data_IF_062446840567
#
_entry.id   IF_062446840567
#
_cell.length_a   1.000
_cell.length_b   1.000
_cell.length_c   1.000
_cell.angle_alpha   90.00
_cell.angle_beta   90.00
_cell.angle_gamma   90.00
#
_symmetry.space_group_name_H-M   'P 1'
#
loop_
_entity.id
_entity.type
_entity.pdbx_description
1 polymer ?
#
# COMPACT_ATOMS: atom_id res chain seq x y z
N UNK A 1 -17.72 -13.65 22.82
CA UNK A 1 -16.55 -12.89 22.46
C UNK A 1 -16.51 -13.04 20.94
N UNK A 2 -16.04 -11.60 20.10
CA UNK A 2 -15.80 -11.32 19.29
C UNK A 2 -14.45 -12.19 18.77
N UNK A 3 -14.54 -13.37 18.27
CA UNK A 3 -13.48 -13.88 17.28
C UNK A 3 -12.44 -13.31 16.80
N UNK A 4 -11.52 -12.45 16.88
CA UNK A 4 -10.24 -11.99 16.23
C UNK A 4 -9.62 -12.62 15.33
N UNK A 5 -9.67 -13.15 13.96
CA UNK A 5 -8.55 -14.04 13.18
C UNK A 5 -7.23 -13.39 12.89
N UNK A 6 -6.28 -14.15 12.53
CA UNK A 6 -4.78 -13.52 12.11
C UNK A 6 -4.70 -12.39 11.70
N UNK A 7 -5.65 -12.18 10.38
CA UNK A 7 -5.33 -11.24 10.02
C UNK A 7 -6.12 -9.51 10.71
N UNK A 8 -6.89 -9.63 11.17
CA UNK A 8 -7.46 -8.57 12.03
C UNK A 8 -6.46 -8.45 13.02
N UNK A 9 -5.70 -9.60 13.77
CA UNK A 9 -4.64 -9.19 14.53
C UNK A 9 -3.32 -8.06 14.11
N UNK A 10 -2.98 -8.62 12.74
CA UNK A 10 -2.28 -8.00 12.19
C UNK A 10 -2.61 -6.83 11.68
N UNK A 11 -3.84 -6.49 11.59
CA UNK A 11 -4.31 -4.97 11.61
C UNK A 11 -4.09 -4.04 12.44
N UNK A 12 -4.76 -4.66 13.69
CA UNK A 12 -4.98 -4.06 15.07
C UNK A 12 -3.23 -3.51 15.30
N UNK A 13 -2.22 -4.59 15.34
CA UNK A 13 -1.13 -4.34 15.28
C UNK A 13 -0.62 -3.03 14.62
N UNK A 14 -0.53 -3.21 13.46
CA UNK A 14 -0.68 -1.41 12.63
C UNK A 14 -0.96 -0.31 12.94
N UNK A 15 -2.56 -0.68 13.53
CA UNK A 15 -3.67 0.22 14.17
C UNK A 15 -2.38 0.70 15.07
N UNK A 16 -1.91 0.14 16.17
CA UNK A 16 -0.89 0.77 17.22
C UNK A 16 0.09 1.41 16.94
N UNK A 17 0.87 0.65 15.66
CA UNK A 17 1.74 1.99 15.23
C UNK A 17 1.57 2.52 15.25
N UNK A 18 0.43 3.03 14.40
CA UNK A 18 -0.12 4.32 13.65
C UNK A 18 -1.01 5.59 14.81
N UNK A 19 -1.10 4.36 15.81
CA UNK A 19 -1.38 5.41 17.12
C UNK A 19 -0.37 6.09 17.77
N UNK A 20 1.03 5.27 18.17
CA UNK A 20 2.09 5.66 18.49
C UNK A 20 2.50 6.99 17.51
N UNK A 21 2.72 6.76 16.03
CA UNK A 21 2.79 7.50 15.19
C UNK A 21 1.86 9.26 15.61
N UNK A 22 0.52 8.89 15.36
CA UNK A 22 -0.45 9.97 15.66
C UNK A 22 0.37 10.77 16.84
N UNK A 23 0.56 10.15 17.97
CA UNK A 23 0.96 10.69 19.59
C UNK A 23 2.55 11.68 19.68
N UNK A 24 3.23 10.57 18.52
CA UNK A 24 4.59 11.35 18.05
C UNK A 24 4.31 13.16 17.28
N UNK A 25 3.51 12.96 16.48
CA UNK A 25 3.09 14.04 15.19
C UNK A 25 2.70 15.28 16.61
N UNK A 26 1.45 14.57 17.47
CA UNK A 26 0.83 16.09 18.56
C UNK A 26 1.98 16.70 19.61
N UNK A 27 2.87 15.36 19.92
CA UNK A 27 4.18 16.07 20.46
C UNK A 27 5.09 16.39 19.91
N UNK A 28 5.65 16.59 18.88
CA UNK A 28 6.38 17.14 17.92
C UNK A 28 5.64 18.31 17.55
N UNK A 29 4.04 18.75 17.03
CA UNK A 29 3.45 19.49 16.66
C UNK A 29 3.60 19.68 15.05
N UNK A 30 3.48 17.99 14.46
CA UNK A 30 3.86 17.76 13.21
C UNK A 30 2.60 17.77 12.27
N UNK A 31 1.76 18.82 12.23
CA UNK A 31 0.08 18.39 11.48
C UNK A 31 0.38 17.69 10.36
N UNK A 32 0.71 17.81 9.61
CA UNK A 32 1.50 16.60 8.44
C UNK A 32 1.02 15.25 8.69
N UNK A 33 2.31 14.75 9.76
CA UNK A 33 1.85 13.57 10.12
C UNK A 33 0.86 13.01 11.15
N UNK A 34 0.16 14.41 11.58
CA UNK A 34 -1.05 14.33 11.93
C UNK A 34 -2.27 13.92 11.65
N UNK A 35 -2.46 14.54 10.28
CA UNK A 35 -3.18 14.63 9.43
C UNK A 35 -3.37 13.38 8.29
N UNK A 36 -1.62 12.87 8.62
CA UNK A 36 -1.76 10.98 7.87
C UNK A 36 -1.94 9.92 8.08
N UNK A 37 -1.45 10.30 9.72
CA UNK A 37 -1.62 8.95 10.40
C UNK A 37 -3.25 8.85 10.89
N UNK A 38 -3.92 9.87 11.19
CA UNK A 38 -5.11 9.89 10.90
C UNK A 38 -6.26 9.81 9.90
N UNK A 39 -5.39 9.91 8.79
CA UNK A 39 -6.13 9.45 7.58
C UNK A 39 -6.23 8.13 7.48
N UNK A 40 -4.62 7.08 8.13
CA UNK A 40 -4.36 5.90 8.17
C UNK A 40 -5.40 5.01 8.87
N UNK A 41 -5.32 5.47 9.95
CA UNK A 41 -5.87 4.98 10.81
C UNK A 41 -7.89 5.00 10.44
N UNK A 42 -8.16 5.77 10.02
CA UNK A 42 -9.54 5.93 9.74
C UNK A 42 -9.80 4.88 8.44
N UNK A 43 -9.03 5.04 7.40
CA UNK A 43 -9.13 3.67 6.47
C UNK A 43 -9.22 2.47 6.77
N UNK A 44 -8.02 2.15 7.89
CA UNK A 44 -8.02 0.93 8.28
C UNK A 44 -8.95 0.26 9.56
N UNK A 45 -9.60 1.38 9.94
CA UNK A 45 -11.03 1.26 10.65
C UNK A 45 -11.86 0.92 9.80
N UNK A 46 -12.43 1.59 8.70
CA UNK A 46 -13.05 1.46 7.94
C UNK A 46 -13.26 0.37 6.97
N UNK A 47 -11.99 -0.25 6.75
CA UNK A 47 -11.81 -1.64 5.72
C UNK A 47 -12.06 -2.88 7.27
N UNK A 48 -11.79 -2.52 8.12
CA UNK A 48 -12.32 -3.55 9.35
C UNK A 48 -13.91 -3.66 9.32
N UNK A 49 -14.36 -2.85 9.38
CA UNK A 49 -15.79 -2.35 9.44
C UNK A 49 -16.62 -2.95 8.32
N UNK A 50 -15.93 -2.47 7.30
CA UNK A 50 -17.07 -2.57 6.36
C UNK A 50 -17.45 -4.20 5.96
N UNK A 51 -16.17 -5.04 5.45
CA UNK A 51 -16.96 -6.32 5.47
C UNK A 51 -17.67 -7.02 6.70
N UNK A 52 -17.49 -6.34 7.46
CA UNK A 52 -18.67 -7.19 8.88
C UNK A 52 -19.78 -6.45 8.83
N UNK A 53 -20.13 -5.14 8.22
CA UNK A 53 -21.38 -4.95 8.22
C UNK A 53 -22.48 -5.20 6.96
N UNK A 54 -21.50 -5.09 5.80
CA UNK A 54 -22.21 -5.39 4.57
C UNK A 54 -21.64 -6.28 3.68
N UNK A 55 -22.51 -7.16 2.90
CA UNK A 55 -21.93 -7.69 2.04
C UNK A 55 -21.32 -7.02 0.90
N UNK A 56 -20.23 -7.57 0.50
CA UNK A 56 -19.73 -7.28 -1.21
C UNK A 56 -20.74 -7.52 -2.27
N UNK A 57 -20.74 -6.25 -3.19
CA UNK A 57 -21.91 -6.35 -3.58
C UNK A 57 -21.29 -7.37 -5.10
N UNK A 58 -22.41 -7.89 -5.75
CA UNK A 58 -22.21 -8.40 -7.16
C UNK A 58 -21.76 -7.58 -8.39
N UNK A 59 -21.35 -8.54 -9.56
CA UNK A 59 -21.26 -7.41 -10.58
C UNK A 59 -19.69 -6.64 -10.52
N UNK A 60 -20.08 -5.79 -11.84
CA UNK A 60 -18.95 -4.87 -11.71
C UNK A 60 -18.31 -4.13 -10.38
N UNK A 61 -19.12 -3.32 -9.69
CA UNK A 61 -18.74 -3.04 -8.76
C UNK A 61 -18.33 -3.52 -7.68
N UNK A 62 -18.67 -5.07 -7.02
CA UNK A 62 -18.42 -5.98 -6.33
C UNK A 62 -16.62 -6.40 -7.25
N UNK A 63 -16.55 -6.57 -8.12
CA UNK A 63 -15.13 -6.80 -8.37
C UNK A 63 -14.16 -5.63 -8.14
N UNK A 64 -14.62 -4.52 -8.50
CA UNK A 64 -13.82 -3.66 -8.22
C UNK A 64 -13.03 -3.30 -6.71
N UNK A 65 -14.40 -3.27 -5.94
CA UNK A 65 -14.57 -3.03 -4.20
C UNK A 65 -13.69 -4.59 -3.75
N UNK A 66 -13.62 -5.64 -4.73
CA UNK A 66 -13.05 -6.96 -4.03
C UNK A 66 -11.87 -6.75 -3.28
N UNK A 67 -10.69 -5.85 -3.50
CA UNK A 67 -10.03 -5.90 -2.63
C UNK A 67 -9.99 -5.40 -0.96
N UNK A 68 -10.90 -4.68 -0.48
CA UNK A 68 -11.47 -4.36 0.97
C UNK A 68 -11.92 -5.15 1.49
N UNK A 69 -12.61 -6.35 0.54
CA UNK A 69 -13.55 -7.50 1.64
C UNK A 69 -12.37 -8.56 1.74
N UNK A 70 -11.11 -8.72 1.22
CA UNK A 70 -9.94 -9.43 1.33
C UNK A 70 -8.97 -9.32 2.79
N UNK A 71 -9.78 -9.93 3.66
CA UNK A 71 -8.64 -9.93 4.81
C UNK A 71 -7.43 -9.80 4.92
N UNK A 72 -6.80 -10.75 4.01
CA UNK A 72 -5.53 -10.99 3.43
C UNK A 72 -4.56 -9.28 3.05
N UNK A 73 -5.45 -9.23 1.82
CA UNK A 73 -5.04 -8.23 1.13
C UNK A 73 -4.86 -6.53 1.86
N UNK A 74 -6.04 -6.21 3.36
CA UNK A 74 -6.48 -5.80 3.74
C UNK A 74 -4.89 -5.68 5.37
N UNK A 75 -4.64 -7.05 5.88
CA UNK A 75 -3.32 -7.00 6.21
C UNK A 75 -1.96 -6.80 5.93
N UNK A 76 -2.04 -6.96 4.48
CA UNK A 76 -1.02 -6.34 4.04
C UNK A 76 -0.89 -4.83 3.81
N UNK A 77 -2.37 -4.69 3.42
CA UNK A 77 -2.28 -2.76 3.12
C UNK A 77 -2.01 -2.22 4.76
N UNK A 78 -2.20 -2.87 5.61
CA UNK A 78 -1.97 -2.62 7.09
C UNK A 78 -0.72 -2.78 7.39
N UNK A 79 0.34 -3.09 7.23
CA UNK A 79 1.61 -3.33 7.68
C UNK A 79 2.12 -2.23 6.44
N UNK A 80 1.88 -2.19 4.76
CA UNK A 80 2.20 -1.03 4.71
C UNK A 80 1.86 0.50 4.81
N UNK A 81 0.80 0.74 5.04
CA UNK A 81 0.68 1.78 5.65
C UNK A 81 1.25 2.20 6.97
N UNK A 82 1.86 1.37 8.32
CA UNK A 82 2.49 1.14 9.27
C UNK A 82 3.66 1.58 9.08
N UNK A 83 4.30 1.33 8.27
CA UNK A 83 5.50 0.65 7.71
C UNK A 83 5.87 2.62 6.82
N UNK A 84 5.04 2.78 6.22
CA UNK A 84 5.16 3.82 5.20
C UNK A 84 5.27 5.13 6.54
N UNK A 85 4.03 5.35 7.39
CA UNK A 85 3.63 6.11 8.29
C UNK A 85 5.25 5.89 9.44
N UNK A 86 5.64 5.09 9.77
CA UNK A 86 6.84 5.07 10.44
C UNK A 86 8.08 5.18 9.94
N UNK A 87 8.27 4.56 8.58
CA UNK A 87 9.68 5.16 7.92
C UNK A 87 9.92 6.81 7.47
N UNK A 88 8.43 7.46 7.51
CA UNK A 88 7.88 9.06 6.88
C UNK A 88 8.58 9.73 8.25
N UNK A 89 8.45 8.66 9.38
CA UNK A 89 8.43 9.53 10.86
C UNK A 89 9.55 8.26 11.77
N UNK A 90 10.14 8.48 11.57
CA UNK A 90 11.36 7.83 12.24
C UNK A 90 12.00 8.89 13.64
N UNK A 91 11.53 8.82 14.74
CA UNK A 91 11.81 9.97 15.91
C UNK A 91 13.20 9.89 16.06
N UNK A 92 14.17 10.19 15.29
CA UNK A 92 15.88 9.89 15.51
C UNK A 92 16.09 11.24 14.31
N UNK A 93 16.31 12.38 15.61
CA UNK A 93 16.53 13.40 15.19
C UNK A 93 16.25 14.37 13.90
N UNK A 94 17.07 15.59 13.88
CA UNK A 94 16.67 16.69 12.69
C UNK A 94 16.75 16.31 11.61
N UNK A 95 16.12 15.02 11.08
CA UNK A 95 16.23 14.04 10.19
C UNK A 95 14.61 13.67 9.62
N UNK A 96 14.24 14.61 8.99
CA UNK A 96 13.20 14.23 7.71
C UNK A 96 13.95 12.72 6.84
N UNK A 97 12.56 11.88 6.11
CA UNK A 97 13.35 11.13 5.23
C UNK A 97 14.71 11.87 4.26
N UNK A 98 14.35 13.12 4.36
CA UNK A 98 15.46 13.75 4.30
C UNK A 98 16.63 14.21 4.42
N UNK A 99 17.16 13.37 5.36
CA UNK A 99 18.46 13.25 6.10
C UNK A 99 19.14 12.01 4.98
N UNK A 100 20.47 13.69 4.65
CA UNK A 100 21.18 13.04 3.82
C UNK A 100 21.26 11.29 4.19
N UNK A 101 21.86 11.00 4.79
CA UNK A 101 22.22 9.75 5.25
C UNK A 101 21.54 8.56 5.15
N UNK A 102 20.32 8.74 4.91
CA UNK A 102 19.33 7.32 4.66
C UNK A 102 18.34 7.50 3.46
N UNK A 103 19.20 8.24 2.45
CA UNK A 103 17.98 9.00 1.08
C UNK A 103 17.57 6.92 0.36
N UNK A 104 17.99 5.84 0.62
CA UNK A 104 17.01 5.01 0.14
C UNK A 104 15.92 4.37 1.04
N UNK A 105 15.61 4.67 2.04
CA UNK A 105 14.59 4.18 2.51
C UNK A 105 13.60 4.35 2.02
N UNK A 106 13.26 5.14 1.37
CA UNK A 106 11.98 5.63 0.76
C UNK A 106 12.29 4.27 -0.58
N UNK A 107 12.75 3.46 -1.07
CA UNK A 107 12.93 2.08 -1.43
C UNK A 107 11.71 1.04 -0.94
N UNK A 108 12.08 1.11 0.23
CA UNK A 108 11.01 0.12 0.81
C UNK A 108 10.09 0.41 1.29
N UNK A 109 8.76 1.99 1.22
CA UNK A 109 7.83 2.19 0.85
C UNK A 109 7.22 1.89 -0.55
N UNK A 110 8.21 2.19 -1.66
CA UNK A 110 7.75 2.20 -3.19
C UNK A 110 7.47 0.83 -2.85
N UNK A 111 8.61 -0.19 -2.36
CA UNK A 111 8.17 -1.88 -2.92
C UNK A 111 7.33 -2.33 -2.26
N UNK A 112 7.10 -1.92 -0.94
CA UNK A 112 5.45 -2.24 -0.17
C UNK A 112 4.44 -1.66 -0.95
N UNK A 113 4.19 -0.20 -1.28
CA UNK A 113 3.37 0.11 -2.34
C UNK A 113 2.95 -0.12 -3.63
N UNK A 114 4.39 -1.04 -4.24
CA UNK A 114 3.63 -1.56 -5.43
C UNK A 114 3.10 -3.05 -5.20
N UNK A 115 3.80 -4.05 -3.72
CA UNK A 115 3.20 -5.14 -3.72
C UNK A 115 1.49 -4.72 -3.46
N UNK A 116 1.28 -4.16 -2.80
CA UNK A 116 -0.17 -3.58 -2.69
C UNK A 116 -1.15 -3.34 -3.34
N UNK A 117 -0.36 -2.38 -4.35
CA UNK A 117 -1.41 -1.92 -5.71
C UNK A 117 -0.99 -2.87 -6.45
N UNK A 118 -0.53 -3.76 -6.31
CA UNK A 118 -0.26 -5.36 -7.56
C UNK A 118 -1.63 -6.08 -6.92
N UNK A 119 -1.25 -6.45 -5.57
CA UNK A 119 -2.44 -7.08 -5.09
C UNK A 119 -3.66 -6.85 -5.11
N UNK A 120 -3.93 -5.77 -5.08
CA UNK A 120 -5.15 -4.81 -5.70
C UNK A 120 -5.64 -4.97 -7.06
N UNK A 121 -4.35 -4.51 -8.11
CA UNK A 121 -4.99 -5.08 -9.58
C UNK A 121 -5.60 -6.23 -9.88
N UNK A 122 -4.21 -6.88 -9.43
CA UNK A 122 -4.85 -8.27 -9.93
C UNK A 122 -6.03 -8.91 -9.15
N UNK A 123 -6.61 -9.16 -8.08
CA UNK A 123 -7.73 -9.52 -7.23
C UNK A 123 -9.10 -8.27 -8.38
N UNK A 124 -9.05 -7.42 -8.63
CA UNK A 124 -9.73 -6.63 -9.51
C UNK A 124 -10.01 -7.14 -11.14
N UNK A 125 -8.78 -7.33 -11.62
CA UNK A 125 -8.77 -7.68 -12.52
C UNK A 125 -9.52 -9.40 -13.02
N UNK A 126 -8.85 -9.78 -11.98
CA UNK A 126 -9.71 -11.37 -11.61
C UNK A 126 -11.00 -11.82 -11.80
N UNK A 127 -11.84 -10.79 -10.80
CA UNK A 127 -12.88 -10.44 -10.88
C UNK A 127 -13.81 -10.14 -12.15
N UNK A 128 -12.79 -8.78 -12.49
CA UNK A 128 -14.02 -8.56 -14.15
C UNK A 128 -13.66 -9.17 -14.52
N UNK A 129 -12.60 -10.28 -14.94
CA UNK A 129 -12.18 -10.82 -16.33
C UNK A 129 -11.97 -12.31 -15.76
N UNK A 130 -13.11 -12.85 -15.11
CA UNK A 130 -13.35 -14.28 -14.83
C UNK A 130 -12.72 -15.72 -15.43
N UNK A 131 -12.65 -15.06 -16.82
CA UNK A 131 -12.10 -16.36 -17.86
C UNK A 131 -10.83 -15.98 -18.68
N UNK A 132 -9.91 -14.94 -17.56
CA UNK A 132 -8.86 -14.70 -18.50
C UNK A 132 -7.96 -15.44 -18.18
N UNK A 133 -6.80 -16.11 -18.80
CA UNK A 133 -6.00 -17.23 -18.64
C UNK A 133 -4.60 -16.46 -17.91
N UNK A 134 -4.35 -17.31 -16.84
CA UNK A 134 -3.64 -16.71 -15.70
C UNK A 134 -2.14 -16.08 -15.77
N UNK A 135 -1.39 -16.41 -17.22
CA UNK A 135 -0.39 -15.40 -17.35
C UNK A 135 -0.79 -13.87 -18.18
N UNK A 136 -2.14 -14.09 -18.82
CA UNK A 136 -2.19 -12.81 -19.04
C UNK A 136 -3.08 -12.02 -18.52
N UNK A 137 -3.69 -12.41 -17.20
CA UNK A 137 -4.16 -11.68 -16.08
C UNK A 137 -2.53 -11.10 -15.45
N UNK A 138 -1.67 -11.83 -15.47
CA UNK A 138 -0.50 -11.40 -14.71
C UNK A 138 0.55 -10.27 -15.48
N UNK A 139 0.40 -10.13 -16.75
CA UNK A 139 0.73 -9.65 -18.01
C UNK A 139 0.12 -8.01 -17.71
N UNK A 140 -1.07 -7.75 -17.49
CA UNK A 140 -2.19 -7.07 -17.48
C UNK A 140 -1.75 -6.27 -16.37
N UNK A 141 -1.71 -6.94 -15.02
CA UNK A 141 -1.63 -6.41 -14.24
C UNK A 141 -0.32 -5.86 -13.89
N UNK A 142 0.83 -6.17 -14.44
CA UNK A 142 2.24 -5.73 -13.95
C UNK A 142 2.13 -4.27 -15.28
N UNK A 143 1.43 -4.67 -16.43
CA UNK A 143 1.49 -3.35 -17.26
C UNK A 143 0.88 -2.23 -16.41
N UNK A 144 -0.15 -2.54 -16.16
CA UNK A 144 -0.96 -1.79 -15.53
C UNK A 144 -0.59 -0.73 -13.85
N UNK A 145 -0.03 -1.60 -13.22
CA UNK A 145 1.58 -1.37 -12.16
C UNK A 145 2.12 -0.06 -12.58
N UNK A 146 2.80 -1.07 -13.99
CA UNK A 146 4.08 0.14 -14.38
C UNK A 146 3.14 1.41 -14.51
N UNK A 147 2.80 1.49 -15.57
CA UNK A 147 1.57 2.72 -16.30
C UNK A 147 1.20 3.86 -14.90
N UNK A 148 0.33 2.96 -13.48
CA UNK A 148 -0.02 3.77 -12.33
C UNK A 148 1.58 4.22 -11.72
N UNK A 149 2.40 3.22 -11.68
CA UNK A 149 4.09 4.08 -10.79
C UNK A 149 4.28 5.00 -11.70
N UNK A 150 4.43 5.12 -12.85
CA UNK A 150 5.02 6.01 -13.51
C UNK A 150 4.14 7.15 -13.46
N UNK A 151 2.74 7.10 -13.88
CA UNK A 151 1.82 8.08 -13.59
C UNK A 151 2.08 9.23 -11.96
N UNK A 152 2.28 8.11 -11.19
CA UNK A 152 2.27 8.49 -10.20
C UNK A 152 3.94 9.65 -9.73
N UNK A 153 4.76 8.93 -10.03
CA UNK A 153 6.03 9.75 -10.00
C UNK A 153 5.86 10.78 -10.89
N UNK A 154 5.67 11.21 -12.44
CA UNK A 154 5.14 12.09 -12.79
C UNK A 154 4.38 12.69 -11.96
N UNK A 155 3.33 12.62 -11.34
CA UNK A 155 2.87 13.73 -10.60
C UNK A 155 2.99 13.88 -9.50
N UNK A 156 4.19 13.59 -8.90
CA UNK A 156 4.76 13.77 -7.35
C UNK A 156 5.66 14.57 -8.04
N UNK A 157 6.38 14.49 -9.02
CA UNK A 157 7.06 15.63 -9.31
C UNK A 157 7.04 16.63 -10.09
N UNK A 158 5.75 16.51 -10.34
CA UNK A 158 4.93 18.21 -10.84
C UNK A 158 4.67 18.35 -9.36
N UNK A 159 4.21 17.91 -8.66
CA UNK A 159 3.71 18.46 -7.24
C UNK A 159 4.60 18.64 -6.39
N UNK A 160 5.86 18.41 -6.45
CA UNK A 160 7.44 19.00 -5.89
C UNK A 160 7.31 20.10 -6.57
N UNK A 161 6.99 21.02 -7.62
CA UNK A 161 7.19 22.29 -8.11
C UNK A 161 6.70 23.56 -7.13
N UNK A 162 5.46 23.16 -6.91
CA UNK A 162 4.35 23.82 -6.08
C UNK A 162 4.71 23.48 -4.56
N UNK A 163 5.40 22.63 -3.96
CA UNK A 163 5.79 22.72 -2.39
C UNK A 163 6.92 22.81 -2.45
N UNK A 164 7.27 23.66 -0.98
CA UNK A 164 8.80 24.42 -0.49
C UNK A 164 9.80 23.47 -1.44
N UNK A 165 10.64 23.73 -2.08
CA UNK A 165 12.05 23.30 -2.22
C UNK A 165 12.69 22.29 -1.73
N UNK A 166 12.48 21.33 -0.54
CA UNK A 166 13.33 21.25 -0.08
C UNK A 166 13.61 19.46 -0.33
N UNK A 167 13.24 19.20 -1.96
CA UNK A 167 13.99 17.62 -2.53
C UNK A 167 13.76 18.43 -3.98
N UNK A 168 14.69 19.00 -4.59
CA UNK A 168 14.92 18.60 -6.26
C UNK A 168 15.10 16.66 -6.47
N UNK A 169 14.40 16.10 -6.68
CA UNK A 169 14.20 14.56 -6.81
C UNK A 169 14.84 14.51 -8.60
N UNK A 170 15.64 13.57 -8.17
CA UNK A 170 15.96 13.12 -9.58
C UNK A 170 15.68 12.64 -10.24
N UNK A 171 15.70 12.58 -11.55
CA UNK A 171 14.65 11.55 -12.46
C UNK A 171 15.15 9.98 -12.39
N UNK A 172 16.52 9.89 -11.61
CA UNK A 172 17.14 8.35 -11.67
C UNK A 172 16.30 8.07 -10.10
N UNK A 173 15.82 8.75 -9.06
CA UNK A 173 14.54 8.46 -8.23
C UNK A 173 14.08 8.00 -8.47
N UNK A 174 13.22 8.69 -9.06
CA UNK A 174 11.84 8.40 -9.84
C UNK A 174 11.85 7.29 -10.80
N UNK A 175 13.20 6.71 -11.56
CA UNK A 175 13.02 5.42 -11.96
C UNK A 175 13.47 4.64 -11.24
N UNK A 176 14.03 4.44 -10.35
CA UNK A 176 14.37 3.92 -8.83
C UNK A 176 12.60 2.95 -8.21
N UNK A 177 12.23 4.34 -8.01
CA UNK A 177 10.91 4.18 -7.30
C UNK A 177 9.95 3.08 -8.00
N UNK A 178 9.88 3.70 -9.26
CA UNK A 178 8.91 2.48 -10.20
C UNK A 178 9.65 0.99 -10.00
N UNK A 179 10.61 1.12 -10.29
CA UNK A 179 11.31 -0.45 -9.87
C UNK A 179 11.35 -1.08 -9.02
N UNK A 180 11.34 -0.04 -7.90
CA UNK A 180 10.83 -0.92 -6.45
C UNK A 180 9.85 -1.65 -6.13
N UNK A 181 8.67 -0.39 -6.75
CA UNK A 181 7.34 -1.41 -7.30
C UNK A 181 6.87 -2.50 -7.41
N UNK A 182 7.63 -2.70 -8.89
CA UNK A 182 7.73 -4.01 -9.69
C UNK A 182 8.81 -5.13 -8.90
N UNK A 183 9.40 -4.43 -8.32
CA UNK A 183 10.05 -5.45 -7.15
C UNK A 183 9.22 -5.74 -6.08
N UNK A 184 8.45 -5.11 -5.24
CA UNK A 184 6.87 -5.40 -4.78
C UNK A 184 5.95 -6.16 -5.31
N UNK A 185 5.72 -6.08 -6.23
CA UNK A 185 4.52 -7.01 -7.08
C UNK A 185 5.31 -8.00 -7.40
N UNK A 186 6.87 -8.13 -8.19
CA UNK A 186 7.36 -9.74 -7.99
C UNK A 186 7.14 -10.74 -6.84
N UNK A 187 7.76 -10.02 -5.87
CA UNK A 187 7.02 -10.38 -4.16
C UNK A 187 5.70 -10.92 -4.19
N UNK A 188 4.85 -9.80 -4.48
CA UNK A 188 3.25 -10.65 -4.37
C UNK A 188 3.24 -11.45 -5.48
N UNK A 189 3.36 -12.10 -6.13
CA UNK A 189 3.53 -13.02 -7.07
C UNK A 189 4.13 -14.39 -6.63
N UNK A 190 5.21 -13.72 -6.21
CA UNK A 190 5.77 -14.90 -5.10
C UNK A 190 4.38 -15.42 -4.20
N UNK A 191 4.45 -14.80 -3.57
CA UNK A 191 3.62 -15.32 -1.96
C UNK A 191 1.90 -15.66 -2.74
N UNK A 192 1.36 -14.96 -3.78
CA UNK A 192 0.00 -15.82 -4.57
C UNK A 192 0.58 -17.14 -5.05
N UNK A 193 1.83 -17.43 -5.77
CA UNK A 193 1.47 -18.47 -6.28
C UNK A 193 2.73 -19.67 -5.41
N UNK A 194 3.02 -19.70 -4.48
CA UNK A 194 4.07 -20.22 -3.74
C UNK A 194 3.43 -20.36 -1.95
N UNK A 195 2.22 -19.07 -1.71
CA UNK A 195 2.04 -19.66 -0.77
C UNK A 195 0.51 -19.37 -0.32
N UNK A 196 0.08 -19.34 -1.76
CA UNK A 196 -1.44 -19.40 -1.92
C UNK A 196 -2.36 -17.95 -0.96
N UNK A 197 -1.27 -16.66 -0.49
CA UNK A 197 -1.98 -15.54 -0.10
C UNK A 197 -1.59 -14.70 -0.29
N UNK A 198 -2.34 -13.15 -0.35
CA UNK A 198 -3.22 -13.60 0.35
C UNK A 198 -4.58 -14.24 -0.18
N UNK A 199 -4.64 -14.73 -1.77
CA UNK A 199 -5.44 -15.46 -2.47
C UNK A 199 -4.33 -16.94 -3.54
N UNK A 200 -5.26 -17.82 -3.76
CA UNK A 200 -4.54 -18.57 -4.82
C UNK A 200 -4.82 -17.91 -5.88
N UNK A 201 -3.83 -18.84 -7.17
CA UNK A 201 -4.32 -18.27 -8.44
C UNK A 201 -5.99 -19.50 -9.00
N UNK A 202 -6.25 -18.73 -9.39
CA UNK A 202 -7.33 -19.70 -10.57
C UNK A 202 -6.63 -20.99 -10.70
N UNK A 203 -7.03 -22.04 -10.45
CA UNK A 203 -6.64 -23.17 -11.00
C UNK A 203 -6.45 -23.19 -12.79
N UNK A 204 -5.18 -23.50 -13.18
CA UNK A 204 -5.29 -24.15 -14.20
C UNK A 204 -5.64 -25.54 -14.36
#
# INVERSE_FOLDING_TARGET
MVDINREERVVLASLLVLFIGFFTGIYYRRLDHILRTSWMMAYLLAVLWLPRKYKRPDGTLGALLSPFYSGGITAITSVFLAVHASLVNVPFTNVDLFNVACRNVDMISHSLGGLVLWLFLVSILRRLFSGMPWRRLLLYSFALLLVLGVGWEIAEWFGSHFTEGILKETMRNKVRDVLMEQLGALFGLWMVTKKGYPFSPSGE
#
